data_IF_146978065552
#
_entry.id   IF_146978065552
#
_cell.length_a   1.000
_cell.length_b   1.000
_cell.length_c   1.000
_cell.angle_alpha   90.00
_cell.angle_beta   90.00
_cell.angle_gamma   90.00
#
_symmetry.space_group_name_H-M   'P 1'
#
loop_
_entity.id
_entity.type
_entity.pdbx_description
1 polymer ?
#
# COMPACT_ATOMS: atom_id res chain seq x y z
N UNK A 1 16.20 41.31 49.38
CA UNK A 1 15.27 40.79 48.51
C UNK A 1 15.63 40.19 46.94
N UNK A 2 16.80 39.80 46.99
CA UNK A 2 17.29 39.62 45.57
C UNK A 2 18.28 38.51 45.25
N UNK A 3 18.04 37.05 46.25
CA UNK A 3 18.94 35.83 45.86
C UNK A 3 17.76 35.23 45.07
N UNK A 4 16.83 35.19 44.87
CA UNK A 4 15.87 33.92 44.23
C UNK A 4 15.99 33.95 42.80
N UNK A 5 16.00 35.14 42.27
CA UNK A 5 16.06 35.15 40.98
C UNK A 5 16.96 34.49 40.15
N UNK A 6 18.30 34.51 40.61
CA UNK A 6 20.09 34.10 40.55
C UNK A 6 19.08 32.37 39.94
N UNK A 7 18.67 32.12 41.32
CA UNK A 7 18.97 30.39 41.42
C UNK A 7 18.42 29.45 39.67
N UNK A 8 17.07 30.41 39.91
CA UNK A 8 16.37 30.40 38.40
C UNK A 8 16.92 30.19 37.23
N UNK A 9 17.65 30.92 36.65
CA UNK A 9 17.94 31.20 35.80
C UNK A 9 19.32 30.17 35.25
N UNK A 10 20.06 29.74 36.17
CA UNK A 10 21.08 28.91 36.13
C UNK A 10 20.64 27.46 36.09
N UNK A 11 19.40 27.26 36.64
CA UNK A 11 18.66 25.94 36.32
C UNK A 11 18.27 25.64 34.67
N UNK A 12 17.89 26.90 34.72
CA UNK A 12 17.42 27.08 32.59
C UNK A 12 18.63 26.77 31.79
N UNK A 13 19.61 27.29 32.69
CA UNK A 13 20.58 27.25 31.32
C UNK A 13 21.47 26.15 31.36
N UNK A 14 21.03 25.01 32.35
CA UNK A 14 22.12 24.19 32.76
C UNK A 14 20.65 22.88 31.84
N UNK A 15 19.41 23.10 31.95
CA UNK A 15 18.77 22.35 31.11
C UNK A 15 18.89 22.69 29.52
N UNK A 16 19.17 23.67 29.16
CA UNK A 16 19.36 23.84 27.74
C UNK A 16 20.47 23.24 27.05
N UNK A 17 21.82 23.28 27.61
CA UNK A 17 22.98 22.27 27.81
C UNK A 17 22.63 20.63 27.26
N UNK A 18 21.74 20.44 28.50
CA UNK A 18 21.66 18.83 28.38
C UNK A 18 20.80 18.64 27.32
N UNK A 19 19.82 18.82 26.82
CA UNK A 19 19.00 18.78 26.09
C UNK A 19 19.73 18.88 24.55
N UNK A 20 21.20 19.71 24.32
CA UNK A 20 21.74 19.57 23.53
C UNK A 20 22.76 18.95 22.88
N UNK A 21 23.43 17.94 24.38
CA UNK A 21 24.01 17.29 24.16
C UNK A 21 23.63 15.72 24.35
N UNK A 22 22.18 15.46 24.47
CA UNK A 22 21.75 14.55 24.27
C UNK A 22 21.23 14.01 22.53
N UNK A 23 21.54 15.23 21.51
CA UNK A 23 21.31 14.94 19.75
C UNK A 23 22.30 15.34 19.24
N UNK A 24 23.31 14.50 19.92
CA UNK A 24 24.46 14.55 19.04
C UNK A 24 25.32 13.29 18.49
N UNK A 25 24.57 12.00 19.22
CA UNK A 25 24.97 10.49 19.34
C UNK A 25 23.32 9.57 18.45
N UNK A 26 22.89 10.16 17.81
CA UNK A 26 22.21 9.69 17.19
C UNK A 26 22.78 9.46 15.41
N UNK A 27 24.21 8.40 15.39
CA UNK A 27 24.63 7.78 14.30
C UNK A 27 23.61 7.22 13.99
N UNK A 28 22.78 7.93 12.65
CA UNK A 28 21.83 7.13 12.03
C UNK A 28 22.75 5.86 11.51
N UNK A 29 22.32 4.57 12.15
CA UNK A 29 22.64 3.60 11.39
C UNK A 29 21.08 3.18 10.26
N UNK A 30 21.86 3.75 9.07
CA UNK A 30 20.54 2.90 8.10
C UNK A 30 20.64 1.56 8.71
N UNK A 31 19.99 1.20 9.02
CA UNK A 31 19.25 -0.22 9.58
C UNK A 31 18.62 -0.81 7.55
N UNK A 32 19.65 -1.10 6.70
CA UNK A 32 19.24 -1.61 5.43
C UNK A 32 18.16 -2.25 5.84
N UNK A 33 16.57 -2.22 5.53
CA UNK A 33 15.72 -2.98 5.58
C UNK A 33 16.14 -4.51 4.92
N UNK A 34 16.94 -5.29 5.01
CA UNK A 34 16.71 -6.76 4.45
C UNK A 34 15.53 -7.13 4.56
N UNK A 35 14.96 -7.04 3.24
CA UNK A 35 13.69 -7.63 2.79
C UNK A 35 13.98 -8.78 2.85
N UNK A 36 13.37 -9.67 3.44
CA UNK A 36 13.63 -11.04 2.92
C UNK A 36 12.83 -11.13 1.91
N UNK A 37 13.49 -11.05 0.55
CA UNK A 37 13.17 -11.42 -0.88
C UNK A 37 13.70 -13.26 -0.55
N UNK A 38 13.02 -13.60 -0.73
CA UNK A 38 13.90 -14.96 -0.52
C UNK A 38 14.59 -15.14 -1.49
N UNK A 39 15.59 -16.21 -0.95
CA UNK A 39 16.80 -16.73 -2.06
C UNK A 39 16.33 -16.45 -3.91
N UNK A 40 16.82 -15.74 -4.71
CA UNK A 40 16.86 -15.55 -5.85
C UNK A 40 16.76 -17.28 -6.36
N UNK A 41 15.39 -18.13 -6.87
CA UNK A 41 15.84 -19.31 -6.92
C UNK A 41 17.27 -19.81 -7.45
N UNK A 42 17.88 -20.42 -7.46
CA UNK A 42 19.27 -20.56 -8.43
C UNK A 42 18.85 -20.73 -9.77
N UNK A 43 17.43 -21.45 -10.16
CA UNK A 43 17.26 -21.61 -11.55
C UNK A 43 16.74 -20.71 -12.36
N UNK A 44 16.35 -19.97 -11.59
CA UNK A 44 15.80 -18.40 -12.18
C UNK A 44 16.73 -17.57 -12.41
N UNK A 45 17.99 -17.66 -12.50
CA UNK A 45 19.68 -17.05 -12.72
C UNK A 45 20.19 -17.16 -13.82
N UNK A 46 19.84 -18.00 -14.31
CA UNK A 46 20.69 -18.94 -15.72
C UNK A 46 20.33 -18.08 -17.03
N UNK A 47 21.12 -18.32 -18.14
CA UNK A 47 20.68 -18.19 -19.44
C UNK A 47 19.57 -18.89 -20.03
N UNK A 48 19.05 -19.42 -19.57
CA UNK A 48 18.22 -20.80 -19.56
C UNK A 48 16.42 -20.66 -18.85
N UNK A 49 16.44 -19.38 -18.34
CA UNK A 49 14.85 -19.01 -17.34
C UNK A 49 14.12 -19.06 -18.17
N UNK A 50 13.57 -19.13 -19.73
CA UNK A 50 13.10 -19.53 -20.32
C UNK A 50 12.34 -20.82 -20.15
N UNK A 51 13.20 -22.17 -19.42
CA UNK A 51 12.57 -23.20 -19.43
C UNK A 51 12.12 -23.62 -18.07
N UNK A 52 12.94 -22.72 -17.10
CA UNK A 52 11.58 -22.79 -15.63
C UNK A 52 10.35 -22.03 -15.78
N UNK A 53 9.44 -22.79 -15.44
CA UNK A 53 8.14 -22.61 -15.82
C UNK A 53 8.14 -21.82 -14.44
N UNK A 54 7.03 -20.57 -13.82
CA UNK A 54 7.06 -19.72 -12.82
C UNK A 54 7.92 -19.60 -12.22
N UNK A 55 9.26 -18.82 -12.70
CA UNK A 55 9.75 -17.69 -11.90
C UNK A 55 9.73 -16.44 -12.05
N UNK A 56 9.78 -15.95 -10.56
CA UNK A 56 9.42 -14.22 -10.50
C UNK A 56 11.24 -13.78 -10.24
N UNK A 57 11.10 -12.76 -11.24
CA UNK A 57 12.46 -12.04 -10.96
C UNK A 57 12.21 -10.67 -10.41
N UNK A 58 13.03 -10.29 -9.31
CA UNK A 58 12.74 -9.00 -8.74
C UNK A 58 13.58 -7.92 -9.41
N UNK A 59 12.91 -7.05 -9.94
CA UNK A 59 13.40 -5.66 -10.42
C UNK A 59 13.63 -4.35 -9.59
N UNK A 60 12.88 -4.09 -8.44
CA UNK A 60 12.70 -2.55 -7.79
C UNK A 60 11.90 -2.88 -7.09
N UNK A 61 12.38 -2.18 -5.83
CA UNK A 61 11.67 -2.19 -4.52
C UNK A 61 11.91 -0.19 -4.61
N UNK A 62 10.61 0.75 -4.39
CA UNK A 62 10.71 1.82 -4.59
C UNK A 62 9.61 3.02 -3.04
N UNK A 63 9.88 3.57 -2.63
CA UNK A 63 9.11 4.21 -1.33
C UNK A 63 7.90 4.96 -2.20
N UNK A 64 6.42 4.71 -2.26
CA UNK A 64 6.13 5.66 -2.88
C UNK A 64 4.93 6.43 -1.47
N UNK A 65 4.14 7.37 -2.34
CA UNK A 65 3.21 8.48 -1.47
C UNK A 65 2.17 8.88 -2.39
N UNK A 66 0.79 8.62 -1.53
CA UNK A 66 -0.52 9.50 -2.19
C UNK A 66 -1.26 9.90 -0.85
N UNK A 67 -1.53 10.92 -0.98
CA UNK A 67 -2.50 11.91 -0.15
C UNK A 67 -3.21 11.14 0.43
N UNK A 68 -4.16 9.89 0.04
CA UNK A 68 -5.10 9.11 0.82
C UNK A 68 -4.26 8.52 2.01
N UNK A 69 -2.58 7.88 1.83
CA UNK A 69 -2.51 7.17 2.46
C UNK A 69 -1.51 8.15 3.12
N UNK A 70 -1.17 9.04 3.12
CA UNK A 70 -0.52 9.91 3.95
C UNK A 70 -1.46 10.55 4.57
N UNK A 71 -2.71 11.09 4.93
CA UNK A 71 -3.53 11.61 5.30
C UNK A 71 -4.11 10.14 6.37
N UNK A 72 -4.47 8.98 6.35
CA UNK A 72 -4.74 7.73 6.86
C UNK A 72 -3.72 7.20 7.31
N UNK A 73 -2.59 7.01 7.29
CA UNK A 73 -1.60 6.44 7.81
C UNK A 73 0.01 6.81 8.20
N UNK A 74 0.07 8.16 8.30
CA UNK A 74 0.81 8.83 8.95
C UNK A 74 2.30 8.18 9.01
N UNK A 75 2.12 7.06 10.01
CA UNK A 75 3.54 6.12 10.45
C UNK A 75 3.70 5.30 9.59
N UNK A 76 3.35 4.71 8.45
CA UNK A 76 3.12 3.89 7.42
C UNK A 76 3.62 4.06 6.34
N UNK A 77 4.70 3.19 5.52
CA UNK A 77 5.95 3.59 4.42
C UNK A 77 4.95 2.56 3.41
N UNK A 78 5.00 2.95 2.53
CA UNK A 78 4.43 1.91 1.46
C UNK A 78 5.33 2.21 0.43
N UNK A 79 5.68 0.75 -0.09
CA UNK A 79 6.89 -0.10 -1.19
C UNK A 79 6.02 -0.13 -2.20
N UNK A 80 6.62 0.78 -3.42
CA UNK A 80 6.05 -0.17 -4.59
C UNK A 80 7.03 -1.54 -4.77
N UNK A 81 6.58 -2.68 -4.93
CA UNK A 81 7.46 -3.77 -5.46
C UNK A 81 7.55 -4.12 -6.43
N UNK A 82 8.20 -3.93 -7.46
CA UNK A 82 7.99 -4.27 -8.91
C UNK A 82 8.93 -5.81 -9.16
N UNK A 83 7.89 -6.72 -9.53
CA UNK A 83 8.21 -8.19 -10.59
C UNK A 83 7.91 -8.21 -11.69
N UNK A 84 8.84 -9.73 -12.36
CA UNK A 84 8.50 -9.76 -13.75
C UNK A 84 8.37 -11.60 -13.19
N UNK A 85 7.15 -11.66 -13.92
CA UNK A 85 6.80 -13.26 -13.62
C UNK A 85 6.68 -13.83 -15.42
N UNK A 86 7.86 -14.64 -15.13
CA UNK A 86 8.34 -15.35 -16.29
C UNK A 86 7.35 -16.10 -17.09
N UNK A 87 6.70 -16.22 -18.02
CA UNK A 87 6.16 -17.40 -18.45
C UNK A 87 6.31 -18.01 -19.77
N UNK A 88 5.34 -19.48 -19.68
CA UNK A 88 6.09 -19.89 -21.11
C UNK A 88 5.71 -18.67 -22.54
N UNK A 89 6.46 -18.48 -23.43
CA UNK A 89 6.18 -17.65 -24.81
C UNK A 89 5.56 -18.66 -25.21
N UNK A 90 4.82 -19.69 -25.36
CA UNK A 90 3.63 -20.21 -26.29
C UNK A 90 2.51 -19.48 -25.84
N UNK A 91 2.37 -19.14 -24.51
CA UNK A 91 1.17 -18.24 -23.91
C UNK A 91 1.18 -16.94 -24.18
N UNK A 92 2.41 -16.24 -23.77
CA UNK A 92 2.36 -15.02 -24.08
C UNK A 92 4.32 -14.64 -24.58
N UNK A 93 4.01 -14.03 -26.17
CA UNK A 93 4.55 -13.64 -26.85
C UNK A 93 5.93 -12.61 -26.30
N UNK A 94 5.84 -11.47 -25.13
CA UNK A 94 6.79 -11.33 -24.63
C UNK A 94 7.56 -12.13 -23.56
N UNK A 95 6.84 -13.66 -23.44
CA UNK A 95 7.72 -14.45 -22.26
C UNK A 95 7.21 -14.11 -20.85
N UNK A 96 6.62 -12.94 -20.51
CA UNK A 96 6.46 -12.68 -18.84
C UNK A 96 5.62 -11.40 -19.17
N UNK A 97 4.88 -11.26 -17.97
CA UNK A 97 4.19 -10.58 -17.42
C UNK A 97 4.65 -9.33 -15.98
N UNK A 98 3.91 -8.15 -15.80
CA UNK A 98 4.65 -7.88 -14.52
C UNK A 98 3.51 -7.81 -13.53
N UNK A 99 3.94 -7.53 -12.59
CA UNK A 99 2.91 -8.03 -11.40
C UNK A 99 3.77 -7.29 -9.98
N UNK A 100 3.25 -5.65 -10.15
CA UNK A 100 3.62 -5.01 -9.31
C UNK A 100 2.97 -4.98 -8.16
N UNK A 101 3.08 -5.06 -7.11
CA UNK A 101 2.45 -4.90 -5.56
C UNK A 101 2.78 -3.82 -4.54
N UNK A 102 1.78 -3.51 -3.85
CA UNK A 102 2.19 -2.96 -2.32
C UNK A 102 2.61 -3.48 -1.26
N UNK A 103 4.00 -3.31 -0.78
CA UNK A 103 4.16 -3.87 0.26
C UNK A 103 4.16 -2.51 1.51
N UNK A 104 3.55 -2.85 2.62
CA UNK A 104 3.08 -1.79 3.56
C UNK A 104 4.26 -1.73 4.99
N UNK A 105 4.94 -0.80 5.58
CA UNK A 105 5.67 -1.17 6.81
C UNK A 105 5.39 -0.35 7.91
N UNK A 106 4.87 -0.29 9.06
CA UNK A 106 4.72 0.46 9.81
C UNK A 106 5.22 0.02 11.45
N UNK A 107 6.57 0.43 12.05
CA UNK A 107 7.36 -0.19 12.88
C UNK A 107 7.64 -1.36 12.47
N UNK A 108 7.30 -2.69 13.35
CA UNK A 108 7.90 -3.87 13.16
C UNK A 108 6.06 -4.91 12.62
N UNK A 109 5.47 -4.22 11.83
CA UNK A 109 4.05 -4.90 11.14
C UNK A 109 4.46 -4.53 9.92
N UNK A 110 3.93 -5.52 9.37
CA UNK A 110 3.94 -5.56 7.88
C UNK A 110 2.73 -6.10 7.26
N UNK A 111 1.89 -5.19 5.96
CA UNK A 111 0.68 -5.50 5.73
C UNK A 111 0.82 -5.22 4.23
N UNK A 112 -0.25 -6.10 3.23
CA UNK A 112 -0.43 -6.09 2.13
C UNK A 112 -1.90 -5.51 1.76
N UNK A 113 -2.53 -5.91 0.66
CA UNK A 113 -3.69 -5.55 0.30
C UNK A 113 -4.46 -6.28 0.80
N UNK A 114 -4.34 -8.09 1.00
CA UNK A 114 -4.93 -8.81 2.03
C UNK A 114 -5.50 -8.40 3.46
N UNK A 115 -4.49 -7.58 4.68
CA UNK A 115 -4.44 -7.48 5.25
C UNK A 115 -4.76 -5.61 5.66
N UNK A 116 -5.57 -5.44 4.77
CA UNK A 116 -5.76 -4.00 4.74
C UNK A 116 -6.42 -3.56 6.23
N UNK A 117 -7.95 -4.54 6.16
CA UNK A 117 -8.68 -4.21 7.65
C UNK A 117 -7.78 -4.03 8.95
N UNK A 118 -6.59 -4.88 9.00
CA UNK A 118 -5.58 -5.08 10.38
C UNK A 118 -5.12 -3.61 10.24
N UNK A 119 -4.59 -3.25 8.81
CA UNK A 119 -3.84 -1.49 8.86
C UNK A 119 -5.04 -0.61 9.25
N UNK A 120 -5.93 -0.65 8.71
CA UNK A 120 -7.40 -0.12 9.53
C UNK A 120 -7.54 -0.14 10.97
N UNK A 121 -7.72 -1.47 11.44
CA UNK A 121 -8.01 -1.44 12.78
C UNK A 121 -6.80 -1.05 13.76
N UNK A 122 -5.28 -1.39 13.11
CA UNK A 122 -4.24 -0.93 14.32
C UNK A 122 -4.14 0.68 14.18
N UNK A 123 -4.42 1.47 13.23
CA UNK A 123 -4.13 2.82 13.25
C UNK A 123 -5.86 3.43 13.47
N UNK A 124 -6.59 2.74 14.38
CA UNK A 124 -8.22 2.95 14.62
C UNK A 124 -9.05 3.39 13.85
N UNK A 125 -9.16 2.95 12.73
CA UNK A 125 -9.44 3.82 11.79
C UNK A 125 -11.06 3.00 11.58
N UNK A 126 -12.21 3.25 11.83
CA UNK A 126 -13.58 3.55 11.56
C UNK A 126 -13.98 4.28 10.33
N UNK A 127 -14.84 3.25 9.07
CA UNK A 127 -15.42 4.04 7.96
C UNK A 127 -16.04 4.37 8.40
N UNK A 128 -16.30 5.79 8.33
CA UNK A 128 -17.38 6.84 8.18
C UNK A 128 -18.07 7.63 6.68
N UNK A 129 -18.61 8.22 7.06
CA UNK A 129 -19.48 9.20 5.84
C UNK A 129 -18.53 10.30 5.39
N UNK A 130 -17.31 10.48 6.43
CA UNK A 130 -16.27 11.73 6.25
C UNK A 130 -14.77 11.00 5.33
N UNK A 131 -14.41 9.53 6.22
CA UNK A 131 -13.56 9.41 5.65
C UNK A 131 -13.73 8.25 4.22
N UNK A 132 -14.95 7.72 4.69
CA UNK A 132 -14.87 6.46 3.18
C UNK A 132 -14.36 6.63 2.18
N UNK A 133 -14.57 8.28 1.09
CA UNK A 133 -13.67 8.69 0.29
C UNK A 133 -12.17 8.01 0.31
N UNK A 134 -11.68 8.65 0.83
CA UNK A 134 -10.61 8.46 1.50
C UNK A 134 -9.57 6.60 1.24
N UNK A 135 -10.33 6.31 2.27
CA UNK A 135 -10.22 4.65 2.37
C UNK A 135 -10.76 4.11 1.67
N UNK A 136 -11.45 4.01 0.26
CA UNK A 136 -11.95 3.36 -0.71
C UNK A 136 -10.85 3.63 -1.54
N UNK A 137 -10.20 4.60 -1.77
CA UNK A 137 -9.24 5.19 -2.30
C UNK A 137 -7.44 4.72 -2.17
N UNK A 138 -7.72 4.61 -0.99
CA UNK A 138 -6.23 3.94 -0.06
C UNK A 138 -6.24 2.65 -0.73
N UNK A 139 -7.43 1.60 -0.44
CA UNK A 139 -7.67 0.70 -1.17
C UNK A 139 -7.05 0.19 -2.31
N UNK A 140 -7.81 0.88 -2.94
CA UNK A 140 -7.90 0.87 -4.62
C UNK A 140 -6.31 1.21 -4.89
N UNK A 141 -5.60 2.06 -4.36
CA UNK A 141 -4.33 2.18 -4.60
C UNK A 141 -3.32 1.38 -4.38
N UNK A 142 -3.15 0.36 -3.21
CA UNK A 142 -2.69 -0.87 -3.13
C UNK A 142 -3.01 -2.17 -4.51
N UNK A 143 -4.12 -2.08 -4.52
CA UNK A 143 -4.63 -2.85 -5.29
C UNK A 143 -4.30 -2.47 -7.22
N UNK A 144 -3.73 -1.64 -7.10
CA UNK A 144 -4.02 -0.78 -8.36
C UNK A 144 -2.09 -0.83 -8.92
N UNK A 145 -0.92 -1.98 -8.29
CA UNK A 145 0.00 -1.57 -8.37
C UNK A 145 0.61 -1.59 -9.29
N UNK A 146 0.34 -2.34 -10.38
CA UNK A 146 0.92 -2.37 -11.97
C UNK A 146 0.66 -0.98 -12.25
N UNK A 147 -0.31 0.27 -11.94
CA UNK A 147 -0.38 1.23 -12.84
C UNK A 147 -0.44 3.04 -11.92
N UNK A 148 0.39 2.28 -10.75
CA UNK A 148 0.68 3.39 -10.02
C UNK A 148 2.06 4.93 -10.64
N UNK A 149 2.75 3.82 -11.61
CA UNK A 149 3.81 4.91 -12.75
C UNK A 149 2.51 5.77 -13.60
N UNK A 150 1.48 5.11 -14.02
CA UNK A 150 0.70 6.14 -14.59
C UNK A 150 -0.31 7.16 -13.96
N UNK A 151 -0.53 8.23 -14.84
CA UNK A 151 -1.88 9.23 -14.21
C UNK A 151 -3.20 8.46 -14.32
N UNK A 152 -3.92 8.66 -13.32
CA UNK A 152 -4.39 7.84 -12.57
C UNK A 152 -5.85 8.80 -12.27
N UNK A 153 -6.94 8.55 -12.34
CA UNK A 153 -8.39 9.52 -12.72
C UNK A 153 -9.05 8.68 -12.01
N UNK A 154 -9.25 8.76 -10.59
CA UNK A 154 -10.51 8.17 -10.16
C UNK A 154 -11.97 9.19 -10.31
N UNK A 155 -13.16 8.16 -10.39
CA UNK A 155 -14.26 8.85 -10.48
C UNK A 155 -14.74 9.14 -9.23
N UNK A 156 -16.27 9.69 -8.89
CA UNK A 156 -16.37 10.15 -7.89
C UNK A 156 -16.90 8.55 -6.92
N UNK A 157 -16.95 8.23 -6.06
CA UNK A 157 -17.44 7.49 -5.29
C UNK A 157 -19.28 7.04 -5.28
N UNK A 158 -19.26 5.59 -5.90
CA UNK A 158 -21.08 5.64 -6.26
C UNK A 158 -21.60 4.88 -4.99
N UNK A 159 -22.43 5.07 -4.29
CA UNK A 159 -23.10 4.32 -3.72
C UNK A 159 -24.02 2.86 -5.04
N UNK A 160 -24.03 2.25 -5.19
CA UNK A 160 -24.74 0.95 -5.61
C UNK A 160 -25.39 0.29 -4.97
N UNK A 161 -26.47 -0.57 -5.26
CA UNK A 161 -27.44 -1.30 -4.79
C UNK A 161 -27.31 -3.04 -5.90
N UNK A 162 -26.52 -3.85 -5.92
CA UNK A 162 -26.16 -4.78 -6.42
C UNK A 162 -26.63 -5.40 -5.15
N UNK A 163 -28.04 -5.85 -4.75
CA UNK A 163 -28.29 -6.75 -4.37
C UNK A 163 -29.26 -7.56 -5.20
N UNK A 164 -29.22 -7.55 -6.47
CA UNK A 164 -30.21 -8.46 -7.60
C UNK A 164 -29.00 -9.74 -7.98
N UNK A 165 -29.70 -10.98 -8.53
CA UNK A 165 -28.74 -11.82 -8.68
C UNK A 165 -27.76 -11.52 -9.97
N UNK A 166 -27.49 -11.10 -10.45
CA UNK A 166 -26.26 -10.43 -11.71
C UNK A 166 -25.11 -9.78 -10.56
N UNK A 167 -24.82 -9.82 -9.57
CA UNK A 167 -23.76 -9.66 -8.72
C UNK A 167 -23.20 -10.72 -8.12
N UNK A 168 -21.78 -10.73 -8.16
CA UNK A 168 -21.51 -11.65 -7.17
C UNK A 168 -21.71 -11.93 -5.38
N UNK A 169 -21.60 -10.04 -5.22
CA UNK A 169 -21.67 -9.87 -3.76
C UNK A 169 -22.65 -9.07 -3.64
N UNK A 170 -23.37 -8.92 -2.65
CA UNK A 170 -24.25 -7.28 -2.21
C UNK A 170 -23.58 -6.25 -2.24
N UNK A 171 -22.78 -5.44 -3.03
CA UNK A 171 -21.80 -4.61 -2.89
C UNK A 171 -22.92 -3.51 -2.63
N UNK A 172 -22.68 -2.45 -1.86
CA UNK A 172 -22.98 -0.87 -1.46
C UNK A 172 -22.49 0.26 -2.07
N UNK A 173 -21.13 -0.06 -2.49
CA UNK A 173 -20.44 1.02 -3.17
C UNK A 173 -19.16 0.53 -4.59
N UNK A 174 -19.54 1.65 -5.32
CA UNK A 174 -18.58 1.17 -6.40
C UNK A 174 -17.31 2.73 -6.78
N UNK A 175 -15.95 2.10 -7.11
CA UNK A 175 -15.54 3.40 -7.53
C UNK A 175 -14.36 2.58 -8.69
N UNK A 176 -14.48 4.16 -9.80
CA UNK A 176 -14.13 3.70 -10.69
C UNK A 176 -12.38 4.62 -11.20
N UNK A 177 -11.62 3.95 -11.93
CA UNK A 177 -10.61 4.99 -12.34
C UNK A 177 -9.81 4.58 -13.58
N UNK A 178 -9.71 5.63 -14.30
CA UNK A 178 -9.39 5.64 -15.78
C UNK A 178 -8.09 5.63 -15.43
N UNK A 179 -7.06 4.54 -16.35
CA UNK A 179 -5.85 5.08 -16.51
C UNK A 179 -5.46 5.82 -17.15
N UNK A 180 -4.70 6.85 -17.71
CA UNK A 180 -3.74 7.07 -18.80
C UNK A 180 -2.61 6.64 -19.09
N UNK A 181 -2.40 5.60 -20.27
CA UNK A 181 -1.81 5.00 -21.23
C UNK A 181 -1.69 5.17 -23.03
N UNK A 182 -0.77 4.73 -23.12
CA UNK A 182 -1.13 4.30 -24.67
C UNK A 182 -2.45 4.17 -24.96
N UNK A 183 -3.35 3.11 -24.30
CA UNK A 183 -4.59 2.88 -24.46
C UNK A 183 -4.70 2.92 -22.85
N UNK A 184 -6.44 4.12 -22.98
CA UNK A 184 -6.94 4.21 -21.59
C UNK A 184 -7.71 2.95 -21.16
N UNK A 185 -7.09 2.57 -19.86
CA UNK A 185 -7.66 1.57 -19.17
C UNK A 185 -8.88 1.49 -18.07
N UNK A 186 -9.62 1.22 -17.95
CA UNK A 186 -10.84 1.21 -17.23
C UNK A 186 -10.22 -0.03 -15.73
N UNK A 187 -10.06 0.58 -14.42
CA UNK A 187 -10.37 0.01 -13.71
C UNK A 187 -11.66 0.06 -12.74
N UNK A 188 -12.16 -1.01 -12.26
CA UNK A 188 -13.33 -0.71 -11.41
C UNK A 188 -13.17 -1.95 -10.28
N UNK A 189 -13.65 -0.95 -8.84
CA UNK A 189 -13.61 -1.59 -7.11
C UNK A 189 -14.93 -1.88 -6.77
N UNK A 190 -15.24 -2.83 -6.52
CA UNK A 190 -16.48 -3.04 -5.72
C UNK A 190 -16.59 -3.02 -4.46
N UNK A 191 -17.21 -2.62 -3.68
CA UNK A 191 -17.10 -2.71 -2.00
C UNK A 191 -18.69 -3.38 -0.82
N UNK A 192 -18.34 -3.80 0.15
CA UNK A 192 -19.11 -3.90 1.01
C UNK A 192 -18.72 -3.66 2.38
N UNK A 193 -19.18 -2.34 2.60
CA UNK A 193 -19.10 -1.97 4.14
C UNK A 193 -20.39 -2.12 5.13
N UNK A 194 -19.95 -2.57 5.86
CA UNK A 194 -20.70 -2.97 7.16
C UNK A 194 -20.62 -2.68 8.28
N UNK A 195 -21.55 -1.91 9.37
CA UNK A 195 -20.79 -1.68 10.38
C UNK A 195 -19.77 -1.00 10.89
N UNK A 196 -19.70 0.02 9.62
CA UNK A 196 -18.34 1.14 9.51
C UNK A 196 -17.13 -0.03 9.55
N UNK A 197 -16.91 -0.65 9.15
CA UNK A 197 -15.80 -2.41 8.35
C UNK A 197 -15.72 -2.33 6.82
N UNK A 198 -14.96 -2.61 6.06
CA UNK A 198 -15.04 -3.44 5.15
C UNK A 198 -14.71 -4.54 5.73
N UNK A 199 -15.80 -5.32 4.73
CA UNK A 199 -16.01 -6.40 4.47
C UNK A 199 -15.81 -7.25 3.27
N UNK A 200 -16.46 -6.99 2.42
CA UNK A 200 -15.61 -7.60 0.82
C UNK A 200 -15.29 -6.16 0.16
N UNK A 201 -13.70 -6.21 -0.50
CA UNK A 201 -13.43 -5.48 -1.83
C UNK A 201 -13.12 -6.84 -2.80
N UNK A 202 -13.40 -6.36 -3.90
CA UNK A 202 -13.54 -6.83 -5.79
C UNK A 202 -12.85 -5.89 -6.71
N UNK A 203 -11.33 -6.37 -7.02
CA UNK A 203 -11.01 -5.61 -7.56
C UNK A 203 -11.15 -6.12 -9.20
N UNK A 204 -11.39 -4.90 -10.49
CA UNK A 204 -11.61 -6.07 -11.39
C UNK A 204 -10.91 -4.91 -12.62
N UNK A 205 -9.78 -5.50 -13.47
CA UNK A 205 -9.30 -4.60 -14.14
C UNK A 205 -8.94 -5.53 -15.25
N UNK A 206 -9.08 -5.60 -16.81
CA UNK A 206 -9.41 -6.18 -18.56
C UNK A 206 -8.75 -7.84 -17.80
N UNK A 207 -7.85 -7.99 -17.44
CA UNK A 207 -7.46 -9.39 -17.40
C UNK A 207 -7.84 -10.39 -15.95
N UNK A 208 -7.68 -9.99 -14.82
CA UNK A 208 -8.03 -10.28 -13.58
C UNK A 208 -9.15 -9.55 -13.00
N UNK A 209 -9.70 -10.24 -12.28
CA UNK A 209 -11.05 -10.20 -11.17
C UNK A 209 -10.59 -10.94 -9.87
N UNK A 210 -10.60 -10.18 -8.70
CA UNK A 210 -9.80 -10.41 -7.37
C UNK A 210 -10.18 -9.87 -6.25
N UNK A 211 -10.92 -11.34 -5.25
CA UNK A 211 -12.08 -10.97 -4.52
C UNK A 211 -10.74 -11.15 -3.09
N UNK A 212 -11.34 -9.98 -2.47
CA UNK A 212 -10.71 -9.86 -1.19
C UNK A 212 -12.13 -10.02 -0.14
N UNK A 213 -11.51 -11.01 1.09
CA UNK A 213 -12.87 -11.35 2.06
C UNK A 213 -11.64 -10.46 3.17
N UNK A 214 -12.56 -10.04 3.91
CA UNK A 214 -11.73 -9.17 5.50
C UNK A 214 -12.72 -10.14 6.66
N UNK A 215 -12.03 -10.28 7.71
CA UNK A 215 -12.23 -10.83 9.03
C UNK A 215 -12.40 -9.58 9.94
N UNK A 216 -13.67 -9.69 10.47
CA UNK A 216 -13.67 -8.88 11.68
C UNK A 216 -13.21 -8.55 12.86
#
# INVERSE_FOLDING_TARGET
>A
MKIKVFVILIIVLLGIKYYWLSLSDSEKTETEVVLNTGEPDPECNTSQSFLAENCSEYLSTELVTREEWETLFPEAKFYLVEIRVIENGESNKEGFFQNNFIFIQQGQKEYKDESFNTLLYDNQILISNENLESVLKAFAWITAANYLKNEVHFSAIEKVNFTTQQARHPYNYHLSAVVESNESTELHWYFVIHDNQLQIATYQSPAPLKDYFFSP
#
